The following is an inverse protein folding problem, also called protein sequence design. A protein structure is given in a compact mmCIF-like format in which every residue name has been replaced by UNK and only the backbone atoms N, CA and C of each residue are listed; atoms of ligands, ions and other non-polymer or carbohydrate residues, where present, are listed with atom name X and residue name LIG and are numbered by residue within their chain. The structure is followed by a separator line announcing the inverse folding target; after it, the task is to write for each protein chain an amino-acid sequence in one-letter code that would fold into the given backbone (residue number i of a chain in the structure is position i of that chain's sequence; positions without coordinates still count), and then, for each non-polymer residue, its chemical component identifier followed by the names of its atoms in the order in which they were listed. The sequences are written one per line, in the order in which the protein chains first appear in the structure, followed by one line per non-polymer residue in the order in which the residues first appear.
data_IF_823064301468
#
_entry.id   IF_823064301468
#
_cell.length_a   1.000
_cell.length_b   1.000
_cell.length_c   1.000
_cell.angle_alpha   90.00
_cell.angle_beta   90.00
_cell.angle_gamma   90.00
#
_symmetry.space_group_name_H-M   'P 1'
#
loop_
_entity.id
_entity.type
_entity.pdbx_description
1 polymer ?
#
# COMPACT_ATOMS: atom_id res chain seq x y z
N UNK A 1 -9.26 -8.08 -12.76
CA UNK A 1 -8.51 -7.31 -11.89
C UNK A 1 -7.89 -6.56 -13.02
N UNK A 2 -7.59 -5.46 -12.71
CA UNK A 2 -6.78 -4.41 -13.91
C UNK A 2 -6.13 -3.75 -13.17
N UNK A 3 -5.05 -3.59 -14.56
CA UNK A 3 -3.21 -2.93 -14.50
C UNK A 3 -3.84 -1.30 -15.12
N UNK A 4 -3.35 -0.02 -14.80
CA UNK A 4 -3.81 0.86 -15.03
C UNK A 4 -2.29 1.79 -14.86
N UNK A 5 -1.83 2.69 -16.20
CA UNK A 5 -0.78 3.24 -16.32
C UNK A 5 -1.76 4.63 -15.84
N UNK A 6 -1.07 5.36 -14.60
CA UNK A 6 -1.47 6.39 -13.63
C UNK A 6 -1.68 7.58 -14.45
N UNK A 7 -0.26 7.66 -15.16
CA UNK A 7 0.23 8.86 -15.98
C UNK A 7 -1.64 9.18 -17.41
N UNK A 8 -2.21 8.11 -17.87
CA UNK A 8 -3.19 8.57 -18.72
C UNK A 8 -4.18 7.68 -18.54
N UNK A 9 -4.60 7.02 -17.24
CA UNK A 9 -5.60 6.31 -16.57
C UNK A 9 -6.35 5.13 -17.80
N UNK A 10 -5.19 4.88 -18.30
CA UNK A 10 -5.94 3.95 -19.62
C UNK A 10 -5.88 2.44 -18.51
N UNK A 11 -6.10 1.66 -19.09
CA UNK A 11 -6.49 0.44 -18.61
C UNK A 11 -5.14 -0.56 -19.43
N UNK A 12 -4.52 -0.88 -18.70
CA UNK A 12 -3.14 -1.55 -19.78
C UNK A 12 -3.54 -3.11 -20.38
N UNK A 13 -4.39 -3.56 -18.85
CA UNK A 13 -4.76 -4.91 -19.33
C UNK A 13 -5.77 -5.78 -18.61
N UNK A 14 -6.91 -6.19 -19.27
CA UNK A 14 -7.82 -7.10 -17.95
C UNK A 14 -7.63 -8.33 -18.01
N UNK A 15 -7.70 -8.57 -16.59
CA UNK A 15 -8.15 -10.24 -16.35
C UNK A 15 -9.84 -10.40 -15.97
N UNK A 16 -10.31 -11.59 -16.55
CA UNK A 16 -11.92 -11.44 -16.48
C UNK A 16 -11.29 -12.60 -14.99
N UNK A 17 -12.28 -12.07 -14.10
CA UNK A 17 -12.63 -13.14 -12.85
C UNK A 17 -13.58 -14.18 -13.44
N UNK A 18 -13.13 -15.78 -13.72
CA UNK A 18 -14.55 -16.18 -13.78
C UNK A 18 -14.50 -16.39 -12.67
N UNK A 19 -16.17 -16.64 -12.13
CA UNK A 19 -16.45 -17.49 -10.51
C UNK A 19 -16.46 -18.33 -10.11
N UNK A 20 -15.61 -18.69 -9.49
CA UNK A 20 -15.28 -19.97 -8.60
C UNK A 20 -14.15 -20.78 -9.36
N UNK A 21 -12.97 -20.55 -8.30
CA UNK A 21 -12.33 -21.57 -7.79
C UNK A 21 -11.17 -21.05 -7.39
N UNK A 22 -10.40 -21.13 -6.26
CA UNK A 22 -8.81 -20.77 -6.03
C UNK A 22 -7.97 -19.32 -6.62
N UNK A 23 -8.61 -18.91 -6.68
CA UNK A 23 -7.75 -17.36 -7.56
C UNK A 23 -6.88 -16.46 -7.12
N UNK A 24 -5.70 -17.31 -6.59
CA UNK A 24 -4.29 -16.69 -5.81
C UNK A 24 -3.32 -16.71 -6.97
N UNK A 25 -2.94 -18.13 -7.92
CA UNK A 25 -1.95 -18.58 -8.08
C UNK A 25 -2.07 -17.80 -9.96
N UNK A 26 -2.93 -16.91 -10.82
CA UNK A 26 -2.66 -16.60 -11.57
C UNK A 26 -2.62 -15.00 -11.70
N UNK A 27 -3.07 -14.04 -10.67
CA UNK A 27 -3.09 -12.96 -10.72
C UNK A 27 -1.37 -12.80 -10.41
N UNK A 28 -0.91 -13.31 -9.46
CA UNK A 28 0.97 -12.71 -9.55
C UNK A 28 1.46 -13.24 -11.19
N UNK A 29 1.20 -14.32 -11.81
CA UNK A 29 2.15 -14.13 -12.90
C UNK A 29 1.13 -12.91 -14.01
N UNK A 30 -0.16 -13.04 -13.86
CA UNK A 30 -0.58 -11.58 -14.43
C UNK A 30 -0.03 -10.28 -14.64
N UNK A 31 0.68 -10.43 -13.44
CA UNK A 31 0.94 -9.26 -12.94
C UNK A 31 2.43 -8.71 -13.61
N UNK A 32 3.20 -9.96 -13.51
CA UNK A 32 4.63 -9.77 -14.28
C UNK A 32 4.62 -10.11 -15.88
N UNK A 33 3.70 -10.29 -16.06
CA UNK A 33 3.70 -10.55 -17.48
C UNK A 33 2.95 -8.96 -18.14
N UNK A 34 2.28 -8.35 -17.54
CA UNK A 34 2.18 -6.90 -17.83
C UNK A 34 3.31 -6.42 -17.67
N UNK A 35 3.94 -6.24 -16.41
CA UNK A 35 5.36 -5.70 -16.13
C UNK A 35 6.39 -6.16 -17.44
N UNK A 36 6.26 -7.32 -17.68
CA UNK A 36 7.54 -7.61 -18.62
C UNK A 36 6.96 -7.08 -19.81
N UNK A 37 5.59 -6.76 -20.24
CA UNK A 37 5.13 -5.74 -21.86
C UNK A 37 5.83 -4.69 -21.38
N UNK A 38 5.24 -4.30 -20.63
CA UNK A 38 5.38 -2.53 -19.70
C UNK A 38 7.23 -2.34 -20.44
N UNK A 39 7.66 -2.78 -19.92
CA UNK A 39 9.24 -2.82 -19.73
C UNK A 39 9.65 -2.71 -21.37
N UNK A 40 9.25 -3.94 -22.20
CA UNK A 40 9.60 -3.74 -23.23
C UNK A 40 9.38 -2.58 -24.53
N UNK A 41 8.45 -2.15 -24.04
CA UNK A 41 7.72 -1.29 -24.49
C UNK A 41 8.46 0.17 -24.52
N UNK A 42 8.82 0.36 -23.36
CA UNK A 42 9.19 1.76 -22.44
C UNK A 42 10.62 1.66 -21.72
N UNK A 43 11.88 1.05 -22.65
CA UNK A 43 13.12 0.98 -22.29
C UNK A 43 13.29 2.30 -21.55
N UNK A 44 14.22 2.13 -20.75
CA UNK A 44 14.61 3.71 -19.71
C UNK A 44 13.80 4.62 -19.28
N UNK A 45 12.32 4.13 -18.81
CA UNK A 45 11.38 4.67 -17.92
C UNK A 45 12.10 3.93 -16.81
N UNK A 46 11.63 5.30 -15.54
CA UNK A 46 11.20 4.26 -14.11
C UNK A 46 9.88 3.85 -13.77
N UNK A 47 10.03 2.51 -13.70
CA UNK A 47 8.68 1.79 -13.62
C UNK A 47 8.28 2.28 -11.81
N UNK A 48 7.15 2.85 -11.23
CA UNK A 48 6.62 2.61 -10.02
C UNK A 48 5.54 1.69 -9.89
N UNK A 49 4.63 1.08 -8.50
CA UNK A 49 3.81 0.50 -8.71
C UNK A 49 3.15 0.20 -7.02
N UNK A 50 1.79 0.54 -7.44
CA UNK A 50 0.89 0.33 -5.90
C UNK A 50 0.18 -0.81 -5.99
N UNK A 51 0.31 -1.53 -4.95
CA UNK A 51 -0.04 -3.16 -4.81
C UNK A 51 -1.19 -3.18 -3.69
N UNK A 52 -2.22 -3.80 -3.86
CA UNK A 52 -2.99 -4.17 -2.87
C UNK A 52 -2.39 -4.86 -1.74
N UNK A 53 -2.81 -5.68 -0.64
CA UNK A 53 -2.34 -6.68 -0.02
C UNK A 53 -2.49 -8.36 0.18
N UNK A 54 -3.28 -7.82 -1.08
CA UNK A 54 -3.03 -9.83 -1.42
C UNK A 54 -2.17 -10.33 -2.77
N UNK A 55 -1.35 -8.83 -2.63
CA UNK A 55 -0.05 -9.26 -3.57
C UNK A 55 1.52 -9.43 -2.75
N UNK A 56 0.85 -9.15 -1.46
CA UNK A 56 1.83 -9.28 -0.30
C UNK A 56 2.60 -10.67 -0.43
N UNK A 57 3.50 -11.08 -1.36
CA UNK A 57 4.40 -12.39 -1.86
C UNK A 57 5.56 -11.75 -1.49
N UNK A 58 6.53 -12.85 -1.36
CA UNK A 58 7.99 -13.04 -1.69
C UNK A 58 8.31 -12.96 -3.13
N UNK A 59 7.66 -13.89 -4.12
CA UNK A 59 7.88 -13.76 -5.59
C UNK A 59 7.00 -12.11 -6.17
N UNK A 60 6.82 -11.95 -6.06
CA UNK A 60 6.01 -10.71 -6.46
C UNK A 60 7.15 -9.43 -5.98
N UNK A 61 7.63 -9.47 -4.64
CA UNK A 61 8.09 -8.51 -4.19
C UNK A 61 9.65 -8.26 -4.66
N UNK A 62 9.99 -9.61 -4.72
CA UNK A 62 11.46 -9.95 -5.26
C UNK A 62 11.83 -9.67 -7.03
N UNK A 63 10.43 -9.90 -7.39
CA UNK A 63 10.50 -10.08 -8.98
C UNK A 63 10.21 -8.27 -9.11
N UNK A 64 10.07 -7.60 -8.83
CA UNK A 64 9.77 -5.96 -8.65
C UNK A 64 11.29 -5.32 -8.54
N UNK A 65 11.61 -5.89 -7.42
CA UNK A 65 13.03 -5.33 -7.11
C UNK A 65 13.89 -5.83 -7.87
N UNK A 66 13.92 -6.96 -8.34
CA UNK A 66 15.24 -7.37 -8.73
C UNK A 66 15.06 -6.49 -10.96
N UNK A 67 14.02 -6.47 -11.08
CA UNK A 67 13.60 -5.17 -11.97
C UNK A 67 13.79 -4.13 -11.59
N UNK A 68 13.88 -3.52 -10.82
CA UNK A 68 14.39 -1.86 -10.56
C UNK A 68 12.78 -1.14 -10.45
N UNK A 69 12.13 -1.89 -10.39
CA UNK A 69 10.64 -1.09 -9.93
C UNK A 69 10.26 -1.10 -9.01
N UNK A 70 10.09 0.78 -8.64
CA UNK A 70 9.81 0.83 -7.07
C UNK A 70 8.46 0.70 -6.79
N UNK A 71 8.19 0.11 -5.74
CA UNK A 71 6.65 -0.21 -5.65
C UNK A 71 6.36 0.20 -4.11
N UNK A 72 5.20 0.35 -3.72
CA UNK A 72 4.81 0.04 -2.50
C UNK A 72 3.16 -0.93 -2.49
N UNK A 73 3.14 -1.97 -0.77
CA UNK A 73 1.92 -2.64 -1.05
C UNK A 73 1.86 -2.30 0.11
N UNK A 74 0.69 -2.77 0.53
CA UNK A 74 -0.49 -2.47 1.74
C UNK A 74 0.01 -3.99 2.06
N UNK A 75 0.10 -4.45 3.51
CA UNK A 75 0.90 -5.78 4.04
C UNK A 75 -0.85 -5.72 5.22
N UNK A 76 -1.34 -6.81 5.46
CA UNK A 76 -2.23 -7.48 5.89
C UNK A 76 -1.54 -7.66 7.29
N UNK A 77 -1.17 -6.58 8.42
CA UNK A 77 -0.66 -6.77 9.32
C UNK A 77 -1.29 -7.18 10.28
N UNK A 78 -2.67 -7.32 10.07
CA UNK A 78 -3.95 -7.69 11.63
C UNK A 78 -3.51 -9.70 11.40
N UNK A 79 -2.75 -10.23 10.72
CA UNK A 79 -2.52 -11.17 10.56
C UNK A 79 -0.86 -11.77 11.09
N UNK A 80 -0.38 -10.61 11.24
CA UNK A 80 0.83 -10.75 10.96
C UNK A 80 1.42 -10.15 12.53
N UNK A 81 1.55 -11.38 13.69
CA UNK A 81 0.96 -10.73 15.33
C UNK A 81 2.71 -10.05 15.58
N UNK A 82 4.08 -10.69 14.81
CA UNK A 82 5.12 -9.43 15.24
C UNK A 82 4.88 -8.39 14.28
N UNK A 83 4.37 -7.85 13.62
CA UNK A 83 3.82 -6.36 13.14
C UNK A 83 3.00 -6.28 13.84
N UNK A 84 1.93 -6.58 14.53
CA UNK A 84 0.88 -6.09 15.63
C UNK A 84 1.50 -5.71 16.88
N UNK A 85 2.42 -6.67 17.04
CA UNK A 85 3.28 -6.71 18.10
C UNK A 85 4.03 -4.99 18.49
N UNK A 86 4.88 -4.97 17.36
CA UNK A 86 5.70 -3.54 17.15
C UNK A 86 4.65 -2.39 16.69
N UNK A 87 3.35 -2.71 16.59
CA UNK A 87 2.36 -1.38 16.75
C UNK A 87 1.85 -1.10 18.32
N UNK A 88 1.42 -2.19 19.03
CA UNK A 88 1.25 -2.05 20.31
C UNK A 88 2.34 -1.59 21.19
N UNK A 89 3.21 -2.27 20.89
CA UNK A 89 4.39 -1.55 21.83
C UNK A 89 5.49 -0.49 21.08
N UNK A 90 5.17 0.31 20.61
CA UNK A 90 5.24 1.38 19.72
C UNK A 90 4.89 2.41 20.76
N UNK A 91 6.00 3.10 21.78
CA UNK A 91 5.66 4.39 22.43
C UNK A 91 5.46 5.72 21.75
N UNK A 92 6.66 5.90 20.68
CA UNK A 92 6.62 7.06 19.65
C UNK A 92 6.56 6.54 18.43
N UNK A 93 6.03 7.71 17.96
CA UNK A 93 5.90 8.04 16.18
C UNK A 93 5.78 9.53 15.94
N UNK A 94 6.96 9.23 14.78
CA UNK A 94 7.12 10.67 14.11
C UNK A 94 5.65 11.21 13.54
N UNK A 95 5.70 12.58 13.78
CA UNK A 95 4.56 13.65 13.04
C UNK A 95 4.98 13.35 11.40
N UNK A 96 3.70 13.20 10.42
CA UNK A 96 3.50 13.31 9.19
C UNK A 96 3.08 14.98 9.04
N UNK A 97 1.69 14.99 9.60
CA UNK A 97 0.85 16.56 9.90
C UNK A 97 0.17 16.13 11.10
N UNK A 98 -0.97 16.87 11.16
CA UNK A 98 -1.87 17.05 12.59
C UNK A 98 -2.98 15.82 12.30
N UNK A 99 -2.68 14.84 11.46
CA UNK A 99 -3.72 14.14 11.04
C UNK A 99 -2.89 12.34 11.32
N UNK A 100 -1.56 12.51 10.76
CA UNK A 100 -0.94 11.36 10.33
C UNK A 100 0.59 11.20 11.26
N UNK A 101 1.00 9.90 11.68
CA UNK A 101 1.95 9.93 12.32
C UNK A 101 2.52 8.61 11.82
N UNK A 102 4.02 8.30 11.99
CA UNK A 102 4.10 7.08 11.20
C UNK A 102 5.38 6.36 11.83
N UNK A 103 6.20 5.42 12.03
CA UNK A 103 7.67 4.82 12.00
C UNK A 103 8.04 3.90 10.91
N UNK A 104 9.11 3.26 11.02
CA UNK A 104 9.66 2.79 10.12
C UNK A 104 10.52 1.52 10.74
N UNK A 105 10.76 0.74 10.27
CA UNK A 105 11.81 -0.10 10.44
C UNK A 105 11.85 -1.21 9.08
N UNK A 106 12.99 -2.06 9.05
CA UNK A 106 13.36 -2.91 8.07
C UNK A 106 13.33 -4.62 8.66
N UNK A 107 11.95 -4.95 8.02
CA UNK A 107 11.61 -6.71 8.59
C UNK A 107 11.45 -7.34 7.02
N UNK A 108 11.12 -8.50 7.39
CA UNK A 108 10.58 -9.66 6.36
C UNK A 108 9.55 -10.77 7.53
N UNK A 109 9.17 -11.58 6.66
CA UNK A 109 8.91 -12.75 7.59
C UNK A 109 9.57 -13.70 7.15
N UNK A 110 9.88 -14.65 8.29
CA UNK A 110 10.78 -15.72 8.37
C UNK A 110 10.98 -16.10 7.65
N UNK A 111 9.70 -16.96 6.63
CA UNK A 111 10.22 -17.63 5.73
C UNK A 111 11.15 -16.82 4.13
N UNK A 112 11.03 -15.67 4.12
CA UNK A 112 11.70 -14.78 3.38
C UNK A 112 13.65 -14.34 3.01
N UNK A 113 14.16 -14.62 2.21
CA UNK A 113 15.48 -14.36 1.86
C UNK A 113 15.82 -12.95 1.82
N UNK A 114 14.63 -11.76 1.63
CA UNK A 114 15.57 -10.46 1.91
C UNK A 114 14.66 -9.70 2.71
N UNK A 115 14.87 -8.63 3.36
CA UNK A 115 14.91 -7.72 3.99
C UNK A 115 13.98 -6.42 3.22
N UNK A 116 13.05 -5.67 3.45
CA UNK A 116 12.36 -4.63 3.20
C UNK A 116 12.13 -3.50 3.96
N UNK A 117 11.59 -1.94 3.79
CA UNK A 117 11.49 -1.43 4.07
C UNK A 117 9.77 -1.38 4.67
N UNK A 118 9.54 -1.47 5.70
CA UNK A 118 8.03 -1.03 6.17
C UNK A 118 7.98 0.29 6.96
N UNK A 119 7.22 0.71 6.59
CA UNK A 119 6.27 1.93 7.01
C UNK A 119 4.93 1.83 7.76
N UNK A 120 5.09 2.38 8.88
CA UNK A 120 3.84 1.90 9.87
C UNK A 120 3.23 3.99 9.98
N UNK A 121 2.08 3.48 9.28
CA UNK A 121 1.37 4.78 9.85
C UNK A 121 0.07 4.80 10.66
N UNK A 122 0.16 5.60 11.21
CA UNK A 122 -1.33 5.82 11.87
C UNK A 122 -1.91 7.34 11.46
N UNK A 123 -3.74 6.96 11.27
CA UNK A 123 -4.17 8.41 11.02
C UNK A 123 -5.11 8.23 12.43
N UNK A 124 -5.28 9.68 13.14
CA UNK A 124 -6.04 9.95 13.77
C UNK A 124 -7.66 9.52 13.17
N UNK A 125 -8.81 9.34 13.75
CA UNK A 125 -9.94 9.28 13.41
C UNK A 125 -10.68 9.98 14.62
N UNK A 126 -11.72 10.60 14.20
CA UNK A 126 -13.04 10.81 14.84
C UNK A 126 -13.25 10.09 15.39
N UNK A 127 -13.65 9.10 16.59
CA UNK A 127 -15.24 8.48 16.94
C UNK A 127 -16.17 9.51 16.74
N UNK A 128 -17.38 8.89 16.01
CA UNK A 128 -18.50 9.01 16.32
C UNK A 128 -19.16 8.29 17.49
N UNK A 129 -19.58 8.42 18.64
CA UNK A 129 -20.21 7.73 19.61
C UNK A 129 -21.76 7.38 18.82
N UNK A 130 -22.29 6.18 18.39
CA UNK A 130 -23.31 5.99 18.06
C UNK A 130 -24.38 5.34 19.44
N UNK A 131 -24.91 6.07 20.29
CA UNK A 131 -25.45 5.93 21.14
C UNK A 131 -26.53 6.88 21.41
N UNK A 132 -27.51 7.32 22.42
CA UNK A 132 -29.00 8.31 22.49
C UNK A 132 -27.71 9.57 22.48
N UNK A 133 -28.42 10.95 21.96
CA UNK A 133 -27.78 11.93 21.65
C UNK A 133 -28.37 12.41 23.43
N UNK A 134 -27.37 12.59 24.49
CA UNK A 134 -27.00 13.08 25.27
C UNK A 134 -27.12 14.58 25.28
N UNK A 135 -27.87 15.48 25.43
CA UNK A 135 -28.00 16.85 24.86
C UNK A 135 -26.73 17.81 26.32
N UNK A 136 -26.35 17.08 27.20
CA UNK A 136 -25.66 17.57 28.27
C UNK A 136 -24.18 17.06 28.76
N UNK A 137 -23.20 17.47 28.44
CA UNK A 137 -21.98 17.40 28.98
C UNK A 137 -20.99 17.64 28.13
N UNK A 138 -20.05 18.19 28.12
CA UNK A 138 -19.02 18.24 27.68
C UNK A 138 -17.47 16.96 27.51
N UNK A 139 -18.12 16.23 27.12
CA UNK A 139 -17.25 14.63 26.94
C UNK A 139 -15.95 14.73 25.94
N UNK A 140 -15.24 14.57 27.07
CA UNK A 140 -13.89 14.15 25.78
C UNK A 140 -13.98 13.75 24.46
N UNK A 141 -13.72 14.19 23.28
CA UNK A 141 -13.57 13.86 22.17
C UNK A 141 -12.54 12.49 22.08
N UNK A 142 -12.69 11.31 22.10
CA UNK A 142 -11.84 10.11 22.34
C UNK A 142 -11.57 10.19 20.69
N UNK A 143 -9.96 10.38 20.19
CA UNK A 143 -9.68 9.78 19.16
C UNK A 143 -8.98 8.62 19.28
N UNK A 144 -9.54 7.91 18.14
CA UNK A 144 -8.92 6.51 17.55
C UNK A 144 -8.19 6.21 16.44
N UNK A 145 -6.95 5.31 16.31
CA UNK A 145 -6.21 5.45 15.39
C UNK A 145 -6.51 4.33 14.41
N UNK A 146 -6.76 4.46 13.12
CA UNK A 146 -6.57 3.73 11.95
C UNK A 146 -4.97 3.35 11.81
N UNK A 147 -4.72 2.05 11.61
CA UNK A 147 -3.46 1.76 11.34
C UNK A 147 -3.45 1.30 10.26
N UNK A 148 -2.29 1.68 8.98
CA UNK A 148 -1.68 1.09 7.90
C UNK A 148 -0.77 0.55 8.32
N UNK A 149 0.51 -0.76 7.32
CA UNK A 149 2.17 -0.89 7.25
C UNK A 149 1.77 -1.04 5.56
N UNK A 150 2.76 -0.40 5.54
CA UNK A 150 3.19 -0.32 4.16
C UNK A 150 4.62 -1.23 3.52
N UNK A 151 4.61 -1.64 3.11
CA UNK A 151 6.30 -2.39 2.39
C UNK A 151 6.57 -1.90 1.27
N UNK A 152 7.59 -1.21 1.03
CA UNK A 152 8.29 -0.94 -0.31
C UNK A 152 9.99 -0.37 -0.18
N UNK A 153 10.00 -0.72 -1.65
CA UNK A 153 11.81 -0.40 -1.98
C UNK A 153 11.83 1.09 -2.01
N UNK A 154 10.84 1.91 -2.13
CA UNK A 154 11.18 3.43 -2.48
C UNK A 154 11.75 4.23 -1.14
N UNK A 155 12.66 5.06 -1.94
CA UNK A 155 13.87 5.82 -0.70
C UNK A 155 13.63 7.17 -0.18
N UNK A 156 12.53 7.71 -0.86
CA UNK A 156 11.88 8.80 -0.62
C UNK A 156 11.30 8.75 0.83
N UNK A 157 10.66 9.93 1.14
CA UNK A 157 10.04 9.99 2.89
C UNK A 157 8.88 9.18 2.99
N UNK A 158 8.90 9.16 4.03
CA UNK A 158 7.68 8.57 4.44
C UNK A 158 6.03 9.26 4.62
N UNK A 159 6.40 9.90 4.48
CA UNK A 159 5.17 11.10 3.81
C UNK A 159 4.59 10.79 2.42
N UNK A 160 5.94 10.87 1.33
CA UNK A 160 5.89 10.74 0.04
C UNK A 160 5.37 9.05 -0.12
N UNK A 161 5.70 8.26 0.69
CA UNK A 161 5.54 6.87 0.03
C UNK A 161 3.92 6.47 0.89
N UNK A 162 3.86 7.16 2.13
CA UNK A 162 2.29 7.30 2.35
C UNK A 162 1.32 7.84 0.98
N UNK A 163 1.72 9.28 1.03
CA UNK A 163 0.70 9.93 -0.02
C UNK A 163 0.71 8.87 -1.57
N UNK A 164 1.60 8.10 -2.29
CA UNK A 164 1.45 7.76 -3.39
C UNK A 164 0.90 6.67 -3.10
N UNK A 165 1.02 5.97 -1.95
CA UNK A 165 0.56 5.10 -1.40
C UNK A 165 -0.90 4.95 -1.68
N UNK A 166 -1.43 5.93 -0.97
CA UNK A 166 -3.03 6.40 -0.64
C UNK A 166 -3.70 7.23 -2.25
N UNK A 167 -2.84 7.22 -3.53
CA UNK A 167 -3.22 8.04 -4.37
C UNK A 167 -3.12 9.53 -4.54
N UNK A 168 -2.14 9.85 -2.96
CA UNK A 168 -2.08 11.65 -3.43
C UNK A 168 -0.74 11.87 -3.39
N UNK A 169 -0.17 12.20 -4.71
CA UNK A 169 1.71 12.91 -4.29
C UNK A 169 1.63 13.65 -5.82
N UNK A 170 2.62 14.24 -6.24
CA UNK A 170 2.94 15.57 -6.55
C UNK A 170 3.72 15.41 -7.65
N UNK A 171 3.94 14.02 -8.66
CA UNK A 171 3.44 14.12 -10.28
C UNK A 171 2.16 13.79 -10.70
N UNK A 172 1.68 13.79 -11.72
CA UNK A 172 0.34 13.57 -12.33
C UNK A 172 -0.95 13.77 -11.62
N UNK A 173 -0.91 15.46 -11.94
CA UNK A 173 -2.85 15.57 -11.84
C UNK A 173 -3.94 14.56 -12.20
N UNK A 174 -4.28 13.74 -11.55
CA UNK A 174 -5.29 13.02 -11.87
C UNK A 174 -6.32 12.53 -10.61
N UNK A 175 -7.45 13.55 -10.29
CA UNK A 175 -8.04 13.14 -9.36
C UNK A 175 -9.62 11.92 -10.03
N UNK A 176 -9.27 11.11 -8.99
CA UNK A 176 -10.20 10.27 -8.98
C UNK A 176 -10.24 9.04 -9.54
N UNK A 177 -9.72 7.53 -9.43
CA UNK A 177 -10.68 6.23 -9.74
C UNK A 177 -10.16 5.32 -8.72
N UNK A 178 -10.98 4.07 -9.32
CA UNK A 178 -11.35 3.14 -7.95
C UNK A 178 -10.29 2.22 -7.33
N UNK A 179 -9.92 2.15 -6.02
CA UNK A 179 -8.88 0.49 -5.69
C UNK A 179 -8.61 -0.24 -6.82
N UNK A 180 -7.49 0.26 -7.75
CA UNK A 180 -7.12 -0.54 -8.51
C UNK A 180 -5.87 -1.89 -8.03
N UNK A 181 -6.30 -3.09 -8.27
CA UNK A 181 -5.12 -3.85 -7.90
C UNK A 181 -4.30 -3.50 -7.97
N UNK A 182 -3.79 -3.25 -9.01
CA UNK A 182 -2.46 -2.84 -9.31
C UNK A 182 -2.52 -1.56 -10.47
N UNK A 183 -1.54 -0.47 -9.83
CA UNK A 183 -1.29 1.06 -10.79
C UNK A 183 0.13 0.92 -10.73
N UNK A 184 0.57 0.99 -12.24
CA UNK A 184 1.82 1.10 -12.77
C UNK A 184 2.02 3.00 -12.75
N UNK A 185 3.04 3.45 -12.71
CA UNK A 185 2.88 4.75 -12.58
C UNK A 185 4.44 4.59 -13.39
N UNK A 186 4.54 5.68 -14.74
CA UNK A 186 5.66 5.76 -15.11
C UNK A 186 6.34 7.20 -14.76
#
# INVERSE_FOLDING_TARGET
MFCTIAQTGQFFDFYHRPGNVHDSNGADQFMLDCLSEAKSQLSGSIFESRMDSAFFSQKVMSVYDENNVLFCASVPFERLTELKGMVESRKRWKKIDDQWSYFETKWKPKSWNKCYRFVFTRKRIQRQRKGPLQLHLFEPRDFDYDYKVIVTNKQESAKSVMLFHNGRGSQVNHKGSAQTPLTIVL
#
